data_IF_549053021504
#
_entry.id   IF_549053021504
#
_cell.length_a   1.000
_cell.length_b   1.000
_cell.length_c   1.000
_cell.angle_alpha   90.00
_cell.angle_beta   90.00
_cell.angle_gamma   90.00
#
_symmetry.space_group_name_H-M   'P 1'
#
loop_
_entity.id
_entity.type
_entity.pdbx_description
1 polymer ?
#
# COMPACT_ATOMS: atom_id res chain seq x y z
N UNK A 1 -15.33 9.87 15.31
CA UNK A 1 -14.31 8.64 15.74
C UNK A 1 -13.43 8.16 14.50
N UNK A 2 -14.17 7.54 13.46
CA UNK A 2 -13.41 6.81 11.98
C UNK A 2 -13.26 7.71 11.18
N UNK A 3 -14.10 8.57 11.36
CA UNK A 3 -14.58 9.88 9.81
C UNK A 3 -12.89 10.73 10.06
N UNK A 4 -12.63 11.19 11.38
CA UNK A 4 -11.33 12.06 11.16
C UNK A 4 -9.91 10.54 10.76
N UNK A 5 -10.08 9.46 11.02
CA UNK A 5 -8.77 8.87 10.38
C UNK A 5 -8.82 8.63 9.08
N UNK A 6 -9.61 8.35 8.68
CA UNK A 6 -9.74 8.47 7.32
C UNK A 6 -9.36 9.91 6.84
N UNK A 7 -9.79 10.93 7.30
CA UNK A 7 -9.39 12.09 6.44
C UNK A 7 -7.95 12.34 6.70
N UNK A 8 -7.39 12.67 7.62
CA UNK A 8 -5.79 12.34 8.12
C UNK A 8 -4.81 11.06 7.17
N UNK A 9 -5.47 10.01 6.92
CA UNK A 9 -5.07 9.16 5.86
C UNK A 9 -4.90 9.29 4.85
N UNK A 10 -5.96 9.92 4.20
CA UNK A 10 -6.20 10.92 3.20
C UNK A 10 -5.33 12.37 2.45
N UNK A 11 -4.89 12.71 4.02
CA UNK A 11 -4.44 14.16 3.50
C UNK A 11 -2.58 13.52 3.51
N UNK A 12 -2.67 12.06 4.00
CA UNK A 12 -0.88 11.64 4.15
C UNK A 12 -1.04 10.23 2.59
N UNK A 13 -1.83 10.13 1.96
CA UNK A 13 -1.69 9.65 0.80
C UNK A 13 -0.99 10.33 -0.24
N UNK A 14 -0.21 10.05 -0.60
CA UNK A 14 1.05 10.64 -1.91
C UNK A 14 1.24 9.60 -2.94
N UNK A 15 2.06 10.27 -4.27
CA UNK A 15 2.55 9.61 -4.46
C UNK A 15 4.32 9.11 -4.20
N UNK A 16 4.77 8.14 -3.89
CA UNK A 16 6.08 7.93 -3.76
C UNK A 16 7.01 7.09 -4.79
N UNK A 17 8.28 7.21 -4.65
CA UNK A 17 9.48 6.96 -5.79
C UNK A 17 9.65 5.86 -4.93
N UNK A 18 9.75 4.39 -5.48
CA UNK A 18 9.70 3.43 -4.66
C UNK A 18 11.31 3.14 -4.66
N UNK A 19 12.80 4.14 -4.63
CA UNK A 19 13.72 4.06 -3.81
C UNK A 19 13.25 4.40 -2.23
N UNK A 20 12.21 4.89 -2.56
CA UNK A 20 11.92 5.33 -0.63
C UNK A 20 11.50 4.61 0.03
N UNK A 21 10.61 3.73 -0.39
CA UNK A 21 9.69 2.18 -0.51
C UNK A 21 10.68 1.37 -0.36
N UNK A 22 11.28 0.86 -0.93
CA UNK A 22 12.82 -0.84 -1.14
C UNK A 22 13.17 -0.41 0.52
N UNK A 23 13.35 0.40 1.29
CA UNK A 23 13.86 0.05 2.43
C UNK A 23 13.12 -0.58 3.57
N UNK A 24 11.78 -0.45 3.45
CA UNK A 24 10.71 -0.51 4.00
C UNK A 24 10.15 -1.67 3.72
N UNK A 25 10.11 -2.32 2.34
CA UNK A 25 9.82 -3.42 1.69
C UNK A 25 10.74 -4.61 2.05
N UNK A 26 11.73 -4.18 2.43
CA UNK A 26 13.39 -5.18 2.89
C UNK A 26 12.70 -5.53 3.83
N UNK A 27 12.48 -4.53 5.41
CA UNK A 27 11.89 -5.18 6.48
C UNK A 27 10.60 -5.88 6.64
N UNK A 28 9.87 -6.24 5.24
CA UNK A 28 8.45 -6.79 5.40
C UNK A 28 7.36 -5.98 6.26
N UNK A 29 7.86 -4.40 5.94
CA UNK A 29 7.02 -3.55 6.10
C UNK A 29 6.03 -3.14 5.34
N UNK A 30 5.94 -3.46 3.89
CA UNK A 30 5.37 -2.70 2.93
C UNK A 30 4.33 -3.73 2.44
N UNK A 31 2.90 -3.34 1.78
CA UNK A 31 1.87 -3.98 1.92
C UNK A 31 1.32 -3.85 0.52
N UNK A 32 1.05 -4.52 -0.48
CA UNK A 32 0.85 -3.92 -1.71
C UNK A 32 -0.76 -4.16 -1.86
N UNK A 33 -1.88 -2.78 -1.99
CA UNK A 33 -3.15 -3.16 -2.04
C UNK A 33 -3.29 -3.08 -3.75
N UNK A 34 -3.94 -3.99 -4.15
CA UNK A 34 -4.72 -3.84 -5.50
C UNK A 34 -5.54 -2.79 -5.74
N UNK A 35 -5.48 -1.85 -6.80
CA UNK A 35 -6.66 -0.95 -7.45
C UNK A 35 -8.00 -1.22 -7.34
N UNK A 36 -8.22 -2.18 -7.31
CA UNK A 36 -9.69 -2.26 -6.78
C UNK A 36 -10.19 -2.05 -5.51
N UNK A 37 -9.13 -1.59 -4.12
CA UNK A 37 -9.47 -1.85 -3.20
C UNK A 37 -9.51 -0.16 -3.08
N UNK A 38 -9.86 0.68 -2.05
CA UNK A 38 -9.55 1.82 -1.96
C UNK A 38 -7.80 2.31 -0.67
N UNK A 39 -7.28 2.83 -1.14
CA UNK A 39 -5.81 2.74 -0.13
C UNK A 39 -6.13 3.08 1.40
N UNK A 40 -7.16 4.16 1.37
CA UNK A 40 -7.31 5.13 2.62
C UNK A 40 -8.39 3.78 3.28
N UNK A 41 -9.22 3.13 3.01
CA UNK A 41 -10.27 2.29 3.41
C UNK A 41 -9.07 1.38 4.17
N UNK A 42 -8.22 0.32 3.60
CA UNK A 42 -7.57 -0.36 3.79
C UNK A 42 -6.55 -0.03 4.83
N UNK A 43 -5.87 1.46 4.60
CA UNK A 43 -5.28 2.18 6.20
C UNK A 43 -6.12 2.34 7.09
N UNK A 44 -7.38 3.09 6.90
CA UNK A 44 -8.51 2.68 8.36
C UNK A 44 -8.52 0.95 8.89
N UNK A 45 -9.15 0.01 8.20
CA UNK A 45 -8.66 -0.97 8.05
C UNK A 45 -7.45 -1.89 9.38
N UNK A 46 -6.44 -1.13 8.88
CA UNK A 46 -5.19 -1.44 9.16
C UNK A 46 -4.87 -0.82 11.01
N UNK A 47 -5.48 0.73 10.49
CA UNK A 47 -5.32 1.37 11.93
C UNK A 47 -5.89 1.22 12.87
N UNK A 48 -7.68 0.62 12.54
CA UNK A 48 -8.47 0.47 13.55
C UNK A 48 -8.55 -1.46 14.11
N UNK A 49 -7.18 -1.96 13.85
CA UNK A 49 -7.05 -3.50 13.82
C UNK A 49 -8.21 -4.28 13.37
N UNK A 50 -8.64 -4.39 12.54
CA UNK A 50 -10.06 -4.53 11.86
C UNK A 50 -9.35 -5.94 11.15
N UNK A 51 -9.19 -6.69 11.86
CA UNK A 51 -8.52 -8.09 11.45
C UNK A 51 -9.34 -9.21 10.69
N UNK A 52 -10.87 -8.33 10.45
CA UNK A 52 -11.99 -8.91 9.51
C UNK A 52 -11.75 -9.05 8.15
N UNK A 53 -11.90 -7.56 8.01
CA UNK A 53 -11.56 -6.66 6.76
C UNK A 53 -10.23 -7.48 6.29
N UNK A 54 -9.42 -7.03 6.85
CA UNK A 54 -7.66 -7.43 6.52
C UNK A 54 -7.69 -8.78 6.00
N UNK A 55 -8.14 -9.57 6.97
CA UNK A 55 -7.86 -11.37 6.65
C UNK A 55 -8.74 -12.03 5.34
N UNK A 56 -10.12 -10.97 5.00
CA UNK A 56 -10.81 -11.21 3.88
C UNK A 56 -9.89 -10.74 2.35
N UNK A 57 -9.42 -9.61 2.72
CA UNK A 57 -8.79 -9.03 1.44
C UNK A 57 -7.61 -10.04 1.42
N UNK A 58 -6.67 -10.18 2.59
CA UNK A 58 -5.67 -11.62 1.90
C UNK A 58 -6.11 -12.61 1.15
N UNK A 59 -7.56 -13.19 1.65
CA UNK A 59 -7.85 -14.45 1.31
C UNK A 59 -8.71 -14.39 -0.17
N UNK A 60 -9.16 -12.85 -0.50
CA UNK A 60 -9.31 -12.78 -2.37
C UNK A 60 -8.07 -12.35 -2.79
N UNK A 61 -6.72 -12.52 -1.88
CA UNK A 61 -5.73 -11.71 -2.65
C UNK A 61 -5.63 -9.83 -3.50
N UNK A 62 -7.14 -9.15 -2.71
CA UNK A 62 -6.66 -7.78 -2.92
C UNK A 62 -5.60 -7.32 -2.12
N UNK A 63 -5.01 -7.66 -1.52
CA UNK A 63 -3.61 -7.66 -0.34
C UNK A 63 -2.63 -8.47 0.02
N UNK A 64 -1.48 -8.08 -0.28
CA UNK A 64 -0.82 -9.04 -0.96
C UNK A 64 0.47 -8.00 -0.19
N UNK A 65 1.88 -9.48 0.45
CA UNK A 65 3.18 -8.59 0.39
C UNK A 65 3.63 -8.60 -0.99
N UNK A 66 4.46 -8.11 -1.11
CA UNK A 66 5.20 -7.70 -2.32
C UNK A 66 6.20 -9.04 -2.89
N UNK A 67 6.26 -10.01 -3.29
CA UNK A 67 6.93 -11.12 -3.80
C UNK A 67 8.45 -10.37 -4.04
N UNK A 68 9.51 -11.50 -3.97
CA UNK A 68 10.82 -10.92 -3.80
C UNK A 68 11.15 -10.69 -5.28
N UNK A 69 10.40 -11.19 -6.81
CA UNK A 69 10.73 -11.16 -8.12
C UNK A 69 9.64 -10.18 -8.26
N UNK A 70 8.94 -9.31 -7.69
CA UNK A 70 8.40 -8.09 -7.88
C UNK A 70 9.13 -6.88 -7.55
N UNK A 71 9.67 -7.20 -6.21
CA UNK A 71 10.98 -6.27 -5.67
C UNK A 71 11.76 -6.02 -6.65
N UNK A 72 12.90 -7.04 -6.95
CA UNK A 72 13.60 -6.92 -8.04
C UNK A 72 12.87 -6.42 -9.76
N UNK A 73 11.76 -6.52 -9.83
CA UNK A 73 11.38 -5.54 -10.98
C UNK A 73 11.12 -4.55 -11.01
N UNK A 74 10.38 -3.85 -9.69
CA UNK A 74 10.81 -2.43 -9.00
C UNK A 74 12.14 -1.90 -9.16
N UNK A 75 12.86 -2.71 -8.72
CA UNK A 75 14.00 -2.04 -8.29
C UNK A 75 14.95 -1.96 -9.39
N UNK A 76 14.88 -2.46 -10.52
CA UNK A 76 15.23 -2.49 -12.11
C UNK A 76 15.02 -1.41 -12.83
N UNK A 77 13.17 -0.98 -12.03
CA UNK A 77 12.16 0.15 -12.88
C UNK A 77 12.60 1.40 -11.96
N UNK A 78 13.80 2.31 -12.58
CA UNK A 78 14.19 3.28 -12.12
C UNK A 78 13.56 4.17 -11.68
N UNK A 79 12.26 4.48 -12.30
CA UNK A 79 11.17 5.44 -12.25
C UNK A 79 9.85 4.87 -11.85
N UNK A 80 9.65 3.96 -11.15
CA UNK A 80 8.39 3.08 -11.03
C UNK A 80 7.82 3.88 -9.35
N UNK A 81 6.70 4.33 -9.93
CA UNK A 81 6.05 5.40 -8.63
C UNK A 81 4.41 4.77 -8.78
N UNK A 82 4.44 4.59 -6.94
CA UNK A 82 3.09 4.18 -6.41
C UNK A 82 2.57 5.02 -5.99
N UNK A 83 1.23 5.13 -5.49
CA UNK A 83 0.46 5.44 -4.43
C UNK A 83 1.03 4.87 -2.99
N UNK A 84 1.04 5.87 -2.21
CA UNK A 84 1.90 5.06 -0.88
C UNK A 84 1.11 5.75 0.15
N UNK A 85 0.54 4.97 1.38
CA UNK A 85 0.04 5.57 2.27
C UNK A 85 0.89 5.18 3.62
N UNK A 86 1.48 5.86 4.68
CA UNK A 86 2.18 5.21 5.72
C UNK A 86 0.90 4.95 6.93
N UNK A 87 1.17 3.73 7.38
CA UNK A 87 -0.07 2.98 8.50
C UNK A 87 0.88 2.46 9.54
N UNK A 88 1.38 3.20 10.51
CA UNK A 88 2.66 2.37 11.48
C UNK A 88 2.19 1.14 12.35
N UNK A 89 3.16 -0.03 11.36
CA UNK A 89 4.38 -0.12 11.47
C UNK A 89 4.23 -0.41 9.85
N UNK A 90 3.28 -0.14 9.34
CA UNK A 90 3.14 -0.39 7.59
C UNK A 90 3.09 0.35 6.98
N UNK A 91 3.76 0.12 5.46
CA UNK A 91 3.34 1.33 4.95
C UNK A 91 2.74 0.54 3.34
N UNK A 92 1.78 1.23 2.93
CA UNK A 92 0.34 0.88 1.65
C UNK A 92 0.92 1.36 0.66
N UNK A 93 1.29 0.29 -0.05
CA UNK A 93 1.42 0.72 -1.85
C UNK A 93 0.66 0.39 -2.80
N UNK A 94 -0.06 1.16 -3.99
CA UNK A 94 -0.67 0.43 -5.20
C UNK A 94 -0.01 0.98 -6.38
N UNK A 95 -0.01 0.21 -6.96
CA UNK A 95 0.37 0.46 -8.44
C UNK A 95 -0.57 1.71 -8.59
N UNK A 96 0.04 2.25 -9.37
CA UNK A 96 -0.58 3.58 -10.15
C UNK A 96 -1.51 3.04 -11.57
N UNK A 97 -2.43 3.51 -11.95
CA UNK A 97 -2.44 2.46 -12.99
C UNK A 97 -1.30 3.76 -14.04
N UNK A 98 -0.62 3.44 -14.51
CA UNK A 98 -0.17 3.70 -15.66
C UNK A 98 -1.14 4.28 -16.60
N UNK A 99 -1.93 5.60 -16.74
CA UNK A 99 -2.71 5.92 -17.81
C UNK A 99 -2.09 5.98 -19.10
N UNK A 100 -1.85 5.20 -19.55
CA UNK A 100 -1.09 4.75 -21.57
C UNK A 100 -2.42 5.16 -21.84
N UNK A 101 -2.07 6.65 -22.61
CA UNK A 101 -3.29 7.11 -23.37
C UNK A 101 -2.35 6.98 -24.62
#
# INVERSE_FOLDING_TARGET
MSQDLKQELSAMLAPADWAWISPHANRGAVVVVDPQLDLVEVGVAIATDDAIAVNRWIAEELITKPSPLQLEAWDQAAKKRFHSLIVQPFVLVQATPTHEN
#
